data_IF_835114196665
#
_entry.id   IF_835114196665
#
_cell.length_a   1.000
_cell.length_b   1.000
_cell.length_c   1.000
_cell.angle_alpha   90.00
_cell.angle_beta   90.00
_cell.angle_gamma   90.00
#
_symmetry.space_group_name_H-M   'P 1'
#
loop_
_entity.id
_entity.type
_entity.pdbx_description
1 polymer ?
#
# COMPACT_ATOMS: atom_id res chain seq x y z
N UNK A 1 25.04 -15.56 -24.69
CA UNK A 1 26.27 -14.56 -24.07
C UNK A 1 25.96 -14.36 -22.47
N UNK A 2 26.43 -15.55 -21.62
CA UNK A 2 25.42 -15.26 -20.35
C UNK A 2 25.83 -13.80 -19.43
N UNK A 3 25.38 -12.96 -19.84
CA UNK A 3 24.92 -11.79 -18.87
C UNK A 3 25.46 -12.00 -17.57
N UNK A 4 25.67 -10.64 -16.86
CA UNK A 4 26.15 -10.70 -15.42
C UNK A 4 24.80 -10.85 -14.69
N UNK A 5 23.64 -10.60 -15.29
CA UNK A 5 22.30 -10.66 -14.63
C UNK A 5 21.89 -12.27 -14.57
N UNK A 6 22.32 -12.75 -15.86
CA UNK A 6 21.80 -14.08 -15.42
C UNK A 6 22.57 -15.16 -14.66
N UNK A 7 23.66 -15.07 -14.70
CA UNK A 7 24.63 -15.75 -13.33
C UNK A 7 24.29 -14.81 -12.00
N UNK A 8 23.70 -14.00 -11.95
CA UNK A 8 23.23 -13.44 -10.20
C UNK A 8 21.71 -14.29 -10.28
N UNK A 9 20.94 -14.45 -11.28
CA UNK A 9 19.61 -15.13 -10.81
C UNK A 9 19.94 -17.29 -10.77
N UNK A 10 20.84 -17.50 -11.54
CA UNK A 10 21.17 -18.55 -11.52
C UNK A 10 21.99 -19.14 -9.80
N UNK A 11 22.62 -17.85 -9.29
CA UNK A 11 23.59 -17.58 -8.03
C UNK A 11 22.21 -17.54 -6.85
N UNK A 12 21.03 -16.93 -7.38
CA UNK A 12 19.77 -16.78 -6.40
C UNK A 12 19.43 -17.78 -6.25
N UNK A 13 19.11 -18.76 -7.29
CA UNK A 13 18.51 -19.68 -7.38
C UNK A 13 19.43 -21.32 -6.70
N UNK A 14 20.56 -20.95 -6.78
CA UNK A 14 21.24 -22.00 -5.86
C UNK A 14 21.65 -21.36 -4.41
N UNK A 15 21.51 -20.50 -4.07
CA UNK A 15 21.34 -19.80 -2.63
C UNK A 15 20.25 -20.17 -1.86
N UNK A 16 18.92 -19.98 -2.65
CA UNK A 16 17.48 -20.45 -1.94
C UNK A 16 17.47 -22.23 -2.27
N UNK A 17 18.26 -22.85 -3.25
CA UNK A 17 18.21 -24.29 -3.26
C UNK A 17 18.84 -25.24 -2.08
N UNK A 18 20.24 -24.31 -1.77
CA UNK A 18 21.10 -24.88 -0.60
C UNK A 18 20.62 -24.27 0.48
N UNK A 19 19.70 -23.34 1.00
CA UNK A 19 19.02 -22.61 2.23
C UNK A 19 18.24 -23.82 2.95
N UNK A 20 17.92 -24.75 2.67
CA UNK A 20 17.00 -25.92 2.81
C UNK A 20 17.95 -26.78 3.11
N UNK A 21 19.22 -26.70 3.11
CA UNK A 21 20.26 -27.94 4.32
C UNK A 21 20.11 -27.81 5.61
N UNK A 22 20.08 -26.28 5.88
CA UNK A 22 20.54 -26.18 7.73
C UNK A 22 19.02 -25.89 8.14
N UNK A 23 18.72 -26.49 9.56
CA UNK A 23 17.62 -26.33 10.20
C UNK A 23 17.34 -25.20 10.86
N UNK A 24 17.69 -23.95 9.80
CA UNK A 24 16.75 -22.85 10.39
C UNK A 24 15.17 -22.74 9.79
N UNK A 25 14.60 -22.59 10.27
CA UNK A 25 12.91 -22.52 10.22
C UNK A 25 12.60 -21.08 9.22
N UNK A 26 12.94 -20.99 7.75
CA UNK A 26 13.07 -20.05 7.11
C UNK A 26 11.69 -20.73 6.26
N UNK A 27 10.73 -19.92 5.92
CA UNK A 27 10.00 -19.81 4.58
C UNK A 27 9.86 -18.40 3.80
N UNK A 28 9.41 -18.27 2.52
CA UNK A 28 9.64 -17.48 2.16
C UNK A 28 8.74 -17.57 0.50
N UNK A 29 9.23 -16.60 0.03
CA UNK A 29 8.59 -16.61 -1.62
C UNK A 29 9.63 -16.01 -2.43
N UNK A 30 9.46 -16.55 -3.80
CA UNK A 30 9.91 -15.97 -4.96
C UNK A 30 9.05 -15.35 -5.61
N UNK A 31 9.32 -13.90 -5.77
CA UNK A 31 8.28 -13.25 -6.83
C UNK A 31 8.81 -12.50 -8.43
N UNK A 32 8.85 -13.48 -9.19
CA UNK A 32 9.17 -12.55 -10.79
C UNK A 32 7.66 -11.50 -10.59
N UNK A 33 8.18 -10.39 -10.99
CA UNK A 33 7.16 -10.15 -12.39
C UNK A 33 7.58 -8.96 -13.10
N UNK A 34 7.19 -9.19 -14.60
CA UNK A 34 7.52 -8.89 -15.41
C UNK A 34 5.94 -7.63 -16.05
N UNK A 35 6.22 -6.80 -16.46
CA UNK A 35 5.44 -5.55 -17.44
C UNK A 35 5.53 -5.16 -18.46
N UNK A 36 4.64 -5.55 -19.27
CA UNK A 36 5.07 -4.64 -20.43
C UNK A 36 4.37 -3.50 -20.65
N UNK A 37 4.90 -2.53 -21.14
CA UNK A 37 3.71 -0.69 -20.86
C UNK A 37 3.28 -0.52 -22.58
N UNK A 38 2.58 -0.68 -22.58
CA UNK A 38 1.77 -0.30 -24.25
C UNK A 38 2.54 0.78 -24.86
N UNK A 39 2.13 1.81 -23.77
CA UNK A 39 2.27 3.20 -24.22
C UNK A 39 4.20 3.66 -24.31
N UNK A 40 4.71 2.73 -23.34
CA UNK A 40 6.26 3.42 -23.61
C UNK A 40 7.16 1.85 -24.38
N UNK A 41 6.37 1.56 -24.62
CA UNK A 41 6.45 -0.02 -25.42
C UNK A 41 7.90 -0.74 -25.25
N UNK A 42 8.21 -0.52 -23.88
CA UNK A 42 9.04 -1.03 -22.57
C UNK A 42 8.85 -2.21 -21.68
N UNK A 43 9.88 -2.79 -21.53
CA UNK A 43 9.47 -4.46 -20.40
C UNK A 43 10.78 -3.94 -19.20
N UNK A 44 9.71 -4.30 -18.58
CA UNK A 44 10.39 -3.63 -17.26
C UNK A 44 10.42 -5.31 -16.09
N UNK A 45 11.33 -5.63 -15.46
CA UNK A 45 11.43 -6.62 -14.76
C UNK A 45 11.40 -6.18 -13.14
N UNK A 46 10.99 -7.32 -12.21
CA UNK A 46 10.96 -6.87 -10.85
C UNK A 46 11.58 -8.34 -9.91
N UNK A 47 12.28 -8.84 -9.70
CA UNK A 47 12.16 -10.01 -8.71
C UNK A 47 12.61 -9.92 -7.37
N UNK A 48 11.48 -10.42 -6.39
CA UNK A 48 11.28 -10.48 -4.82
C UNK A 48 11.79 -11.61 -4.61
N UNK A 49 12.35 -11.54 -3.53
CA UNK A 49 12.55 -12.92 -2.90
C UNK A 49 12.32 -12.49 -1.18
N UNK A 50 11.49 -12.85 -0.93
CA UNK A 50 10.57 -12.55 0.51
C UNK A 50 11.00 -13.93 1.56
N UNK A 51 11.60 -13.44 2.70
CA UNK A 51 12.43 -13.88 3.70
C UNK A 51 11.77 -14.10 4.86
N UNK A 52 11.08 -15.00 5.33
CA UNK A 52 9.99 -14.91 7.26
C UNK A 52 10.48 -15.90 7.74
N UNK A 53 11.26 -15.47 9.20
CA UNK A 53 12.16 -16.17 10.21
C UNK A 53 11.30 -15.90 11.65
N UNK A 54 10.64 -17.29 12.45
CA UNK A 54 10.24 -16.76 13.25
C UNK A 54 11.03 -17.74 14.63
N UNK A 55 11.02 -17.30 15.21
CA UNK A 55 11.69 -17.90 16.43
C UNK A 55 10.76 -17.92 17.87
N UNK A 56 10.67 -18.73 18.65
CA UNK A 56 10.19 -18.96 19.87
C UNK A 56 11.48 -19.13 20.92
N UNK A 57 11.41 -18.07 21.90
CA UNK A 57 12.53 -18.70 23.04
C UNK A 57 11.94 -19.07 24.27
N UNK A 58 10.14 -18.49 24.60
CA UNK A 58 9.27 -19.55 25.33
C UNK A 58 8.27 -19.64 24.79
N UNK A 59 7.10 -20.14 25.20
CA UNK A 59 5.73 -19.91 24.90
C UNK A 59 4.94 -18.37 24.65
N UNK A 60 5.62 -17.40 25.81
CA UNK A 60 5.23 -16.35 25.44
C UNK A 60 6.36 -15.14 25.15
N UNK A 61 7.06 -15.49 24.63
CA UNK A 61 8.21 -14.54 24.00
C UNK A 61 8.62 -15.27 22.48
N UNK A 62 8.57 -14.26 21.70
CA UNK A 62 8.78 -14.85 20.45
C UNK A 62 9.84 -13.90 19.58
N UNK A 63 10.88 -14.18 18.20
CA UNK A 63 11.21 -12.95 17.55
C UNK A 63 10.50 -13.10 15.85
N UNK A 64 10.22 -12.37 15.67
CA UNK A 64 9.72 -12.49 13.95
C UNK A 64 10.39 -11.36 12.79
N UNK A 65 10.61 -12.03 11.88
CA UNK A 65 11.51 -11.12 10.80
C UNK A 65 10.99 -11.90 9.57
N UNK A 66 10.38 -10.65 8.52
CA UNK A 66 10.30 -10.66 7.36
C UNK A 66 11.28 -9.24 6.36
N UNK A 67 11.96 -10.07 5.32
CA UNK A 67 12.92 -9.55 4.77
C UNK A 67 12.49 -9.52 3.30
N UNK A 68 12.52 -8.32 2.61
CA UNK A 68 12.52 -8.74 1.52
C UNK A 68 13.30 -8.15 0.52
N UNK A 69 14.34 -8.67 -0.27
CA UNK A 69 15.48 -8.47 -1.10
C UNK A 69 14.85 -8.75 -2.68
N UNK A 70 14.72 -6.92 -3.10
CA UNK A 70 13.85 -6.89 -3.97
C UNK A 70 14.80 -5.97 -5.47
N UNK A 71 15.26 -6.69 -6.56
CA UNK A 71 16.15 -6.43 -7.95
C UNK A 71 14.67 -5.81 -8.72
N UNK A 72 14.90 -4.49 -9.38
CA UNK A 72 14.08 -4.25 -10.26
C UNK A 72 14.93 -3.34 -10.76
N UNK A 73 14.83 -3.49 -12.51
CA UNK A 73 15.68 -2.93 -13.69
C UNK A 73 14.95 -1.10 -14.04
N UNK A 74 13.72 -0.99 -13.28
CA UNK A 74 13.02 0.17 -13.22
C UNK A 74 13.80 1.09 -12.70
N UNK A 75 14.59 0.29 -11.86
CA UNK A 75 15.76 1.91 -11.40
C UNK A 75 17.30 1.72 -11.58
N UNK A 76 16.99 2.66 -12.30
CA UNK A 76 18.39 3.11 -12.85
C UNK A 76 19.86 2.98 -11.65
N UNK A 77 19.42 3.86 -10.78
CA UNK A 77 20.40 4.18 -9.54
C UNK A 77 21.07 3.58 -8.62
N UNK A 78 19.71 2.53 -7.89
CA UNK A 78 19.76 1.32 -7.02
C UNK A 78 18.75 -0.12 -7.26
N UNK A 79 19.08 -0.54 -8.52
CA UNK A 79 18.41 -1.72 -8.86
C UNK A 79 18.37 -2.98 -7.96
N UNK A 80 19.07 -2.73 -6.97
CA UNK A 80 18.83 -3.57 -5.35
C UNK A 80 18.23 -3.23 -4.30
N UNK A 81 17.56 -3.54 -3.73
CA UNK A 81 16.92 -3.22 -2.68
C UNK A 81 17.03 -4.48 -1.54
N UNK A 82 17.22 -3.97 -0.04
CA UNK A 82 17.38 -4.74 0.94
C UNK A 82 15.97 -4.32 1.56
N UNK A 83 15.05 -4.50 1.86
CA UNK A 83 13.71 -3.60 2.18
C UNK A 83 13.26 -4.45 3.82
N UNK A 84 13.61 -4.29 4.91
CA UNK A 84 13.34 -5.21 6.26
C UNK A 84 11.78 -4.29 6.47
N UNK A 85 11.15 -5.87 6.17
CA UNK A 85 9.74 -5.35 6.05
C UNK A 85 8.72 -5.50 7.58
N UNK A 86 9.05 -6.41 8.29
CA UNK A 86 8.69 -6.46 9.71
C UNK A 86 10.22 -7.40 10.16
N UNK A 87 10.51 -6.55 11.80
CA UNK A 87 11.40 -7.49 12.62
C UNK A 87 11.37 -7.02 14.40
N UNK A 88 10.45 -7.53 14.80
CA UNK A 88 10.11 -7.46 15.90
C UNK A 88 10.26 -8.32 17.02
N UNK A 89 10.30 -8.32 18.26
CA UNK A 89 9.52 -9.12 19.20
C UNK A 89 8.11 -9.16 19.94
N UNK A 90 7.67 -10.47 19.88
CA UNK A 90 6.47 -10.33 20.03
C UNK A 90 6.39 -11.32 21.81
N UNK A 91 5.61 -10.88 22.74
CA UNK A 91 5.01 -11.08 23.91
C UNK A 91 3.56 -11.43 24.00
N UNK A 92 3.22 -12.54 24.59
CA UNK A 92 1.92 -13.20 24.57
C UNK A 92 2.25 -13.61 26.27
N UNK A 93 1.06 -12.17 26.71
CA UNK A 93 0.43 -12.76 28.05
C UNK A 93 1.62 -12.79 29.62
N UNK A 94 2.69 -12.21 29.27
CA UNK A 94 3.94 -11.97 29.89
C UNK A 94 3.61 -11.16 31.29
N UNK A 95 2.50 -9.72 30.48
CA UNK A 95 2.00 -9.38 31.89
C UNK A 95 0.74 -9.52 31.36
N UNK A 96 -0.09 -10.16 32.57
CA UNK A 96 -1.64 -11.10 32.40
C UNK A 96 -2.66 -10.07 31.68
N UNK A 97 -2.81 -10.45 30.35
CA UNK A 97 -3.87 -9.91 29.37
C UNK A 97 -3.41 -8.82 28.75
N UNK A 98 -2.04 -8.73 28.39
CA UNK A 98 -1.48 -7.86 27.46
C UNK A 98 -0.23 -8.40 26.72
N UNK A 99 -0.58 -8.46 25.58
CA UNK A 99 0.63 -8.49 24.34
C UNK A 99 1.37 -7.67 23.99
N UNK A 100 2.46 -7.60 23.50
CA UNK A 100 3.27 -6.20 23.39
C UNK A 100 4.26 -6.73 21.94
N UNK A 101 3.96 -6.09 21.38
CA UNK A 101 5.11 -6.32 19.65
C UNK A 101 5.87 -5.04 19.59
N UNK A 102 7.13 -5.37 19.62
CA UNK A 102 7.92 -4.07 19.35
C UNK A 102 9.18 -4.13 18.64
N UNK A 103 9.70 -3.26 18.01
CA UNK A 103 10.53 -3.28 16.71
C UNK A 103 10.10 -2.49 15.77
N UNK A 104 10.50 -3.10 14.51
CA UNK A 104 9.69 -2.71 12.87
C UNK A 104 8.76 -3.57 12.61
N UNK A 105 7.50 -2.69 12.72
CA UNK A 105 6.14 -3.25 12.85
C UNK A 105 5.05 -2.45 11.27
N UNK A 106 4.34 -4.16 11.08
CA UNK A 106 3.00 -3.41 10.06
C UNK A 106 1.98 -3.08 10.94
N UNK A 107 1.28 -2.05 10.78
CA UNK A 107 0.28 -1.78 12.03
C UNK A 107 -0.84 -1.60 11.03
N UNK A 108 -2.01 -2.22 10.64
CA UNK A 108 -3.24 -2.64 10.41
C UNK A 108 -4.62 -1.84 10.99
N UNK A 109 -4.51 -0.71 10.95
CA UNK A 109 -6.40 -0.77 11.08
C UNK A 109 -7.06 -1.04 9.66
N UNK A 110 -8.16 -0.86 9.99
CA UNK A 110 -9.37 -1.06 9.12
C UNK A 110 -10.16 -2.21 8.85
N UNK A 111 -11.21 -2.92 8.27
CA UNK A 111 -11.68 -3.90 8.38
C UNK A 111 -11.92 -4.03 6.47
N UNK A 112 -11.75 -3.06 5.81
CA UNK A 112 -12.24 -3.49 4.78
C UNK A 112 -10.48 -3.69 3.61
N UNK A 113 -11.24 -4.48 2.71
CA UNK A 113 -10.08 -5.44 2.00
C UNK A 113 -9.41 -4.51 1.12
N UNK A 114 -10.11 -3.88 0.58
CA UNK A 114 -9.18 -2.91 -0.82
C UNK A 114 -8.76 -1.81 -0.05
N UNK A 115 -8.89 -0.74 0.39
CA UNK A 115 -8.58 0.51 0.82
C UNK A 115 -9.14 0.44 2.32
N UNK A 116 -8.31 0.97 3.36
CA UNK A 116 -9.00 1.52 4.52
C UNK A 116 -8.28 2.81 4.96
N UNK A 117 -9.41 3.44 4.58
CA UNK A 117 -8.87 5.16 5.49
C UNK A 117 -8.73 5.36 6.70
N UNK A 118 -8.25 3.96 7.64
CA UNK A 118 -7.97 4.38 8.94
C UNK A 118 -6.71 3.56 8.77
N UNK A 119 -5.69 3.40 7.65
CA UNK A 119 -4.82 2.84 7.39
C UNK A 119 -3.74 3.46 7.27
N UNK A 120 -2.92 3.93 8.65
CA UNK A 120 -1.88 5.88 8.48
C UNK A 120 -1.13 5.34 9.21
N UNK A 121 -0.54 4.48 9.67
CA UNK A 121 0.82 4.54 10.23
C UNK A 121 1.81 3.78 9.50
N UNK A 122 1.68 3.30 8.77
CA UNK A 122 2.32 2.56 7.65
C UNK A 122 2.97 3.28 5.93
N UNK A 123 3.65 3.55 5.87
CA UNK A 123 4.48 3.91 4.56
C UNK A 123 4.31 3.06 3.54
N UNK A 124 3.75 3.42 2.37
CA UNK A 124 4.09 2.52 1.14
C UNK A 124 5.27 2.32 0.78
N UNK A 125 5.42 1.33 0.12
CA UNK A 125 7.36 0.85 -0.01
C UNK A 125 7.86 1.81 -1.23
N UNK A 126 8.87 1.50 -1.78
CA UNK A 126 9.51 1.80 -2.78
C UNK A 126 9.05 0.85 -3.79
N UNK A 127 8.34 1.34 -5.20
CA UNK A 127 7.47 0.62 -5.93
C UNK A 127 6.59 0.52 -5.87
N UNK A 128 5.62 1.61 -6.44
CA UNK A 128 3.94 1.40 -7.03
C UNK A 128 3.79 0.02 -7.39
N UNK A 129 2.58 -1.04 -7.00
CA UNK A 129 2.42 -1.90 -7.84
C UNK A 129 0.87 -2.00 -7.86
N UNK A 130 0.10 -1.85 -8.56
CA UNK A 130 -1.50 -1.60 -8.79
C UNK A 130 -1.95 -3.25 -8.48
N UNK A 131 -1.27 -4.10 -9.03
CA UNK A 131 -1.30 -5.09 -8.54
C UNK A 131 -1.53 -5.59 -7.12
N UNK A 132 -0.94 -5.05 -6.38
CA UNK A 132 -0.77 -5.26 -4.39
C UNK A 132 -0.72 -3.78 -4.23
N UNK A 133 -1.90 -3.12 -3.78
CA UNK A 133 -2.13 -1.87 -3.03
C UNK A 133 -1.73 -1.96 -2.09
N UNK A 134 -2.22 -3.47 -1.45
CA UNK A 134 -1.67 -3.96 -0.18
C UNK A 134 -0.61 -3.32 0.56
N UNK A 135 0.05 -2.96 -0.09
CA UNK A 135 1.69 -3.44 0.15
C UNK A 135 2.30 -2.22 1.14
N UNK A 136 3.13 -2.46 2.37
CA UNK A 136 3.33 -1.83 3.20
C UNK A 136 4.18 -2.11 3.43
N UNK A 137 5.14 -0.69 4.28
CA UNK A 137 7.00 -0.66 4.94
C UNK A 137 6.60 -0.55 6.40
N UNK A 138 7.20 -1.79 6.92
CA UNK A 138 7.40 -1.74 8.89
C UNK A 138 7.61 -0.24 9.07
N UNK A 139 7.61 0.12 10.03
CA UNK A 139 7.87 1.26 11.28
C UNK A 139 8.37 0.76 12.14
N UNK A 140 9.08 1.67 12.65
CA UNK A 140 9.90 1.40 14.12
C UNK A 140 8.60 1.76 15.41
N UNK A 141 8.14 0.85 16.08
CA UNK A 141 6.75 1.04 16.84
C UNK A 141 6.86 0.09 18.10
N UNK A 142 5.88 0.52 18.62
CA UNK A 142 5.51 -0.58 20.20
C UNK A 142 3.93 -0.28 19.86
N UNK A 143 3.13 -1.61 19.96
CA UNK A 143 2.04 -2.08 19.64
C UNK A 143 1.38 -2.56 21.16
N UNK A 144 1.06 -2.29 21.83
CA UNK A 144 0.46 -2.84 23.35
C UNK A 144 -0.86 -2.91 23.31
N UNK A 145 -1.34 -4.30 23.22
CA UNK A 145 -2.98 -4.69 23.31
C UNK A 145 -3.19 -5.56 24.98
N UNK A 146 -4.11 -4.64 25.16
CA UNK A 146 -4.75 -5.17 26.89
C UNK A 146 -6.51 -5.31 26.52
N UNK A 147 -6.27 -6.79 26.85
CA UNK A 147 -7.76 -7.33 27.06
C UNK A 147 -8.59 -7.31 27.82
N UNK A 148 -9.34 -6.81 27.92
CA UNK A 148 -10.23 -6.03 28.96
C UNK A 148 -11.36 -7.43 29.43
N UNK A 149 -11.67 -8.45 28.64
CA UNK A 149 -12.07 -9.60 28.66
C UNK A 149 -12.42 -10.51 27.36
N UNK A 150 -12.67 -11.24 26.97
CA UNK A 150 -12.42 -11.91 25.70
C UNK A 150 -12.73 -11.56 24.55
N UNK A 151 -13.55 -10.49 24.59
CA UNK A 151 -14.36 -9.95 23.55
C UNK A 151 -14.21 -8.75 23.24
N UNK A 152 -13.67 -7.77 24.40
CA UNK A 152 -12.79 -6.39 24.49
C UNK A 152 -11.65 -5.89 24.50
N UNK A 153 -11.03 -5.86 23.41
CA UNK A 153 -9.91 -5.09 23.86
C UNK A 153 -9.17 -3.71 23.78
N UNK A 154 -8.42 -3.50 24.32
CA UNK A 154 -7.79 -1.73 24.01
C UNK A 154 -6.70 -1.88 23.24
N UNK A 155 -6.15 -1.23 22.12
CA UNK A 155 -4.52 -1.36 21.47
C UNK A 155 -4.20 0.29 22.02
N UNK A 156 -2.97 0.24 21.95
CA UNK A 156 -2.17 1.67 22.12
C UNK A 156 -0.96 1.32 21.20
N UNK A 157 -0.76 2.17 19.75
CA UNK A 157 0.21 2.14 19.13
C UNK A 157 1.27 3.26 19.42
N UNK A 158 2.71 3.40 19.17
CA UNK A 158 3.20 4.32 19.38
C UNK A 158 4.87 4.03 18.76
N UNK A 159 4.69 5.46 17.54
CA UNK A 159 5.85 5.52 17.21
C UNK A 159 7.20 6.35 17.49
N UNK A 160 8.29 6.36 17.23
CA UNK A 160 8.93 7.31 18.21
C UNK A 160 9.33 8.15 17.12
N UNK A 161 9.24 7.83 15.91
CA UNK A 161 9.71 8.75 15.08
C UNK A 161 8.22 8.63 13.39
N UNK A 162 8.39 9.80 12.87
CA UNK A 162 7.26 9.69 11.67
C UNK A 162 8.62 9.07 10.76
N UNK A 163 7.93 8.21 9.60
CA UNK A 163 8.39 7.90 8.28
C UNK A 163 7.15 7.56 7.27
N UNK A 164 7.57 8.62 6.12
CA UNK A 164 6.70 8.78 5.18
C UNK A 164 6.81 7.97 3.82
N UNK A 165 6.19 8.11 2.93
CA UNK A 165 6.26 7.14 2.17
C UNK A 165 7.20 7.51 1.18
N UNK A 166 7.81 6.69 0.69
CA UNK A 166 9.11 6.46 0.15
C UNK A 166 8.32 6.40 -1.67
N UNK A 167 9.03 7.87 -2.42
CA UNK A 167 8.70 8.00 -3.93
C UNK A 167 10.40 8.26 -4.36
N UNK A 168 10.39 7.49 -5.21
CA UNK A 168 12.00 7.91 -5.99
C UNK A 168 12.24 9.34 -6.39
N UNK A 169 13.44 10.03 -6.04
CA UNK A 169 13.39 11.52 -6.04
C UNK A 169 12.89 11.82 -8.12
N UNK A 170 13.23 11.06 -8.68
CA UNK A 170 13.48 10.89 -10.08
C UNK A 170 11.69 11.17 -10.18
N UNK A 171 10.97 10.42 -9.68
CA UNK A 171 9.69 10.43 -9.89
C UNK A 171 8.87 11.30 -9.09
N UNK A 172 9.30 11.88 -7.81
CA UNK A 172 8.84 13.08 -7.16
C UNK A 172 9.15 14.39 -8.42
N UNK A 173 10.35 14.60 -8.69
CA UNK A 173 10.62 15.55 -9.27
C UNK A 173 9.50 15.88 -10.49
N UNK A 174 8.90 14.54 -11.32
CA UNK A 174 8.17 14.68 -12.33
C UNK A 174 6.91 14.60 -11.72
N UNK A 175 6.49 14.76 -10.81
CA UNK A 175 4.97 14.44 -9.83
C UNK A 175 5.09 16.00 -10.01
N UNK A 176 6.09 16.95 -8.99
CA UNK A 176 6.03 17.89 -9.10
C UNK A 176 5.93 19.38 -10.58
N UNK A 177 7.25 18.65 -11.40
CA UNK A 177 7.28 19.46 -12.89
C UNK A 177 6.03 19.26 -13.30
N UNK A 178 5.13 18.24 -13.59
CA UNK A 178 3.79 17.79 -14.18
C UNK A 178 2.86 18.52 -13.17
N UNK A 179 2.74 18.87 -11.92
CA UNK A 179 2.01 19.54 -10.92
C UNK A 179 1.37 21.55 -11.13
N UNK A 180 3.26 22.26 -11.74
CA UNK A 180 3.79 23.31 -11.58
C UNK A 180 3.53 23.67 -13.25
N UNK A 181 3.89 22.78 -14.05
CA UNK A 181 4.58 23.31 -15.20
C UNK A 181 3.22 24.05 -16.02
N UNK A 182 1.88 23.67 -15.79
CA UNK A 182 0.96 24.29 -16.39
C UNK A 182 0.63 25.52 -15.99
N UNK A 183 0.52 26.15 -14.97
CA UNK A 183 0.22 27.62 -14.27
C UNK A 183 1.86 28.01 -14.63
N UNK A 184 2.77 28.03 -14.74
CA UNK A 184 4.24 28.38 -15.37
C UNK A 184 4.24 28.75 -16.99
N UNK A 185 3.79 27.84 -17.71
CA UNK A 185 3.82 28.05 -19.06
C UNK A 185 2.39 28.98 -19.23
N UNK A 186 1.62 28.88 -18.60
CA UNK A 186 0.30 29.51 -19.04
C UNK A 186 0.89 31.29 -18.68
N UNK A 187 1.98 31.49 -17.88
CA UNK A 187 2.42 33.01 -17.97
C UNK A 187 3.89 33.29 -18.98
N UNK A 188 4.09 31.95 -19.96
CA UNK A 188 5.31 31.91 -20.75
C UNK A 188 6.64 31.60 -20.15
N UNK A 189 6.23 31.20 -19.08
CA UNK A 189 7.42 30.31 -18.24
C UNK A 189 7.92 29.01 -18.72
N UNK A 190 8.90 28.58 -19.12
CA UNK A 190 9.43 26.72 -18.98
C UNK A 190 10.37 26.79 -17.56
N UNK A 191 9.67 25.52 -17.16
CA UNK A 191 10.69 24.82 -16.27
C UNK A 191 11.84 23.84 -16.58
N UNK A 192 12.68 24.06 -16.40
CA UNK A 192 14.14 23.27 -16.70
C UNK A 192 13.94 22.27 -15.73
N UNK A 193 13.92 21.92 -14.10
CA UNK A 193 14.36 21.64 -13.31
C UNK A 193 13.55 21.73 -11.94
N UNK A 194 13.55 21.15 -11.52
CA UNK A 194 13.13 20.68 -9.86
C UNK A 194 14.05 20.64 -8.92
N UNK A 195 14.69 21.49 -7.92
CA UNK A 195 15.13 20.68 -6.67
C UNK A 195 13.89 20.48 -5.73
N UNK A 196 14.51 19.73 -4.87
CA UNK A 196 13.00 18.88 -3.40
C UNK A 196 13.95 19.02 -2.23
N UNK A 197 13.50 19.81 -1.35
CA UNK A 197 14.08 19.43 -0.06
C UNK A 197 12.37 19.04 1.02
N UNK A 198 13.06 18.02 1.50
CA UNK A 198 11.98 17.55 2.81
C UNK A 198 12.46 17.97 4.31
N UNK A 199 10.91 18.53 4.90
CA UNK A 199 11.07 19.17 6.20
C UNK A 199 10.45 17.76 7.15
N UNK A 200 11.06 16.91 7.85
CA UNK A 200 10.20 15.76 8.28
C UNK A 200 10.04 16.51 9.74
N UNK A 201 8.87 15.85 10.30
CA UNK A 201 8.53 16.18 11.25
C UNK A 201 9.20 15.32 12.39
N UNK A 202 9.74 15.82 13.64
CA UNK A 202 10.04 15.27 14.90
C UNK A 202 9.85 14.82 16.40
N UNK A 203 8.30 14.93 16.04
CA UNK A 203 7.23 14.28 17.12
C UNK A 203 7.00 13.26 16.93
N UNK A 204 6.65 12.52 18.12
CA UNK A 204 6.21 10.86 17.83
C UNK A 204 4.86 10.74 16.99
N UNK A 205 4.49 9.74 16.33
CA UNK A 205 2.58 9.32 15.97
C UNK A 205 2.47 8.09 17.09
N UNK A 206 0.97 8.48 16.71
CA UNK A 206 0.58 7.42 18.21
C UNK A 206 -1.34 6.78 18.03
N UNK A 207 -1.02 6.17 18.39
CA UNK A 207 -3.07 5.74 18.36
C UNK A 207 -3.42 4.95 19.39
N UNK A 208 -4.68 5.08 19.48
CA UNK A 208 -5.50 4.31 20.21
C UNK A 208 -6.62 3.76 19.55
N UNK A 209 -6.99 2.64 19.92
CA UNK A 209 -8.56 1.50 19.48
C UNK A 209 -9.05 0.68 20.62
N UNK A 210 -10.08 0.59 20.53
CA UNK A 210 -11.34 0.21 21.37
C UNK A 210 -12.29 -0.58 20.70
N UNK A 211 -11.70 -2.04 20.68
CA UNK A 211 -12.45 -3.08 19.43
C UNK A 211 -13.27 -4.12 20.37
N UNK A 212 -14.48 -4.33 19.61
CA UNK A 212 -15.15 -5.73 20.75
C UNK A 212 -15.94 -6.47 19.75
N UNK A 213 -15.90 -7.56 20.01
CA UNK A 213 -16.69 -8.58 19.12
C UNK A 213 -18.30 -8.81 19.93
N UNK A 214 -19.10 -8.42 18.43
CA UNK A 214 -20.64 -9.08 19.51
C UNK A 214 -20.89 -10.29 18.51
N UNK A 215 -22.14 -11.09 18.56
CA UNK A 215 -22.81 -12.01 18.26
C UNK A 215 -21.94 -12.37 16.41
N UNK A 216 -22.85 -11.49 15.94
CA UNK A 216 -22.98 -11.85 14.33
C UNK A 216 -21.35 -10.12 13.48
N UNK A 217 -20.66 -9.19 14.06
CA UNK A 217 -20.15 -8.34 13.73
C UNK A 217 -18.99 -8.24 14.95
N UNK A 218 -18.08 -7.65 14.42
CA UNK A 218 -16.67 -6.94 15.01
C UNK A 218 -16.79 -5.27 15.22
N UNK A 219 -16.58 -4.72 16.23
CA UNK A 219 -16.74 -3.05 15.73
C UNK A 219 -15.53 -2.55 16.35
N UNK A 220 -14.81 -1.39 16.00
CA UNK A 220 -13.47 -0.58 17.03
C UNK A 220 -13.97 0.99 17.07
N UNK A 221 -13.78 1.29 17.69
CA UNK A 221 -13.18 3.40 17.46
C UNK A 221 -11.82 3.33 17.83
N UNK A 222 -11.28 4.11 17.26
CA UNK A 222 -9.88 4.67 17.16
C UNK A 222 -9.53 6.33 16.85
N UNK A 223 -8.69 6.52 17.84
CA UNK A 223 -7.85 8.11 17.67
C UNK A 223 -6.79 7.78 17.19
N UNK A 224 -6.04 8.34 16.05
CA UNK A 224 -4.96 8.29 15.48
C UNK A 224 -4.38 9.96 15.32
N UNK A 225 -3.52 9.95 15.72
CA UNK A 225 -2.38 11.69 15.89
C UNK A 225 -0.79 11.44 15.26
N UNK A 226 -1.25 12.05 14.16
CA UNK A 226 0.19 11.89 13.70
C UNK A 226 0.34 12.94 12.45
N UNK A 227 0.74 12.47 10.84
CA UNK A 227 0.65 13.15 9.71
C UNK A 227 0.83 12.59 8.61
N UNK A 228 0.15 13.08 7.83
CA UNK A 228 0.02 12.82 6.22
C UNK A 228 1.34 11.98 5.64
N UNK A 229 1.41 11.03 4.85
CA UNK A 229 2.42 9.91 4.95
C UNK A 229 2.85 10.53 3.39
N UNK A 230 2.40 11.38 2.76
CA UNK A 230 2.75 11.66 1.81
C UNK A 230 3.03 13.04 2.01
N UNK A 231 3.95 13.96 1.28
CA UNK A 231 4.24 15.36 1.50
C UNK A 231 3.72 16.19 0.63
N UNK A 232 3.29 17.51 1.01
CA UNK A 232 2.77 18.96 0.77
C UNK A 232 3.82 19.89 0.22
N UNK A 233 3.79 20.24 -0.78
CA UNK A 233 4.28 21.52 -0.75
C UNK A 233 4.38 22.76 0.09
N UNK A 234 5.50 23.02 0.82
CA UNK A 234 4.97 24.25 1.58
C UNK A 234 5.74 25.62 1.27
N UNK A 235 6.66 25.70 0.49
CA UNK A 235 7.81 26.71 -0.29
C UNK A 235 7.78 26.22 -1.95
N UNK A 236 8.08 26.81 -2.62
CA UNK A 236 8.08 27.29 -3.83
C UNK A 236 8.38 28.32 -4.26
N UNK A 237 9.93 28.26 -4.78
CA UNK A 237 10.71 29.37 -5.19
C UNK A 237 11.27 29.01 -6.56
N UNK A 238 10.71 29.78 -7.39
CA UNK A 238 11.40 29.67 -8.65
C UNK A 238 12.52 30.77 -8.87
N UNK A 239 14.17 30.23 -9.50
CA UNK A 239 14.99 30.33 -9.38
C UNK A 239 15.48 30.73 -11.16
N UNK A 240 15.66 31.84 -11.48
CA UNK A 240 15.62 32.06 -13.28
C UNK A 240 17.20 31.38 -13.22
N UNK A 241 17.12 30.79 -14.45
CA UNK A 241 18.22 29.84 -15.54
C UNK A 241 18.79 30.46 -16.43
N UNK A 242 19.31 29.92 -16.85
CA UNK A 242 20.08 30.64 -18.29
C UNK A 242 19.45 30.21 -19.73
N UNK A 243 18.48 28.80 -18.96
CA UNK A 243 17.80 28.68 -20.25
C UNK A 243 16.22 28.84 -20.50
N UNK A 244 15.67 28.48 -18.95
CA UNK A 244 14.17 28.28 -18.44
C UNK A 244 14.48 28.65 -16.79
N UNK A 245 13.97 28.10 -15.80
CA UNK A 245 13.44 28.16 -14.61
C UNK A 245 13.69 26.87 -14.18
N UNK A 246 14.45 26.97 -12.51
CA UNK A 246 14.50 25.95 -11.73
C UNK A 246 13.65 26.06 -10.75
N UNK A 247 12.78 25.03 -10.45
CA UNK A 247 12.00 25.30 -9.16
C UNK A 247 12.52 24.73 -7.85
N UNK A 248 13.00 25.63 -6.62
CA UNK A 248 12.94 24.76 -5.57
C UNK A 248 11.80 24.68 -4.44
N UNK A 249 11.44 23.39 -4.44
CA UNK A 249 10.29 23.39 -3.59
C UNK A 249 10.82 22.70 -1.64
N UNK A 250 10.32 22.93 -0.94
CA UNK A 250 10.11 22.93 0.44
C UNK A 250 8.58 21.41 0.79
N UNK A 251 9.29 21.06 0.68
CA UNK A 251 7.71 19.53 0.84
C UNK A 251 7.82 20.07 2.56
N UNK A 252 6.70 19.64 3.07
CA UNK A 252 6.57 19.73 4.55
C UNK A 252 5.15 18.42 4.52
N UNK A 253 5.48 17.88 5.86
CA UNK A 253 4.16 16.97 6.13
C UNK A 253 3.17 17.51 6.96
N UNK A 254 2.26 17.82 6.64
CA UNK A 254 1.38 18.61 7.55
C UNK A 254 0.49 17.79 8.62
N UNK A 255 0.28 17.65 9.97
CA UNK A 255 -0.19 17.22 11.03
C UNK A 255 -1.73 16.70 11.07
N UNK A 256 -2.51 15.71 11.14
CA UNK A 256 -3.39 15.21 11.25
C UNK A 256 -4.09 14.69 12.41
N UNK A 257 -5.36 14.48 12.83
CA UNK A 257 -6.08 13.81 14.09
C UNK A 257 -6.94 12.92 13.24
N UNK A 258 -6.89 12.12 13.33
CA UNK A 258 -8.19 10.56 12.29
C UNK A 258 -9.20 9.95 13.56
N UNK A 259 -10.23 10.29 14.01
CA UNK A 259 -11.41 9.44 14.67
C UNK A 259 -12.01 8.35 13.43
N UNK A 260 -11.80 7.10 13.84
CA UNK A 260 -12.01 5.91 13.03
C UNK A 260 -12.94 5.29 13.40
N UNK A 261 -14.32 4.78 13.07
CA UNK A 261 -14.93 3.68 13.21
C UNK A 261 -14.79 2.99 12.20
N UNK A 262 -14.87 1.46 12.66
CA UNK A 262 -14.30 0.18 11.41
C UNK A 262 -15.64 -0.88 12.02
N UNK A 263 -15.94 -1.97 11.37
CA UNK A 263 -16.71 -3.17 11.63
C UNK A 263 -16.76 -3.96 10.54
N UNK A 264 -17.01 -5.21 10.93
CA UNK A 264 -16.76 -6.25 9.78
C UNK A 264 -18.00 -6.92 10.38
N UNK A 265 -18.17 -8.11 9.55
CA UNK A 265 -19.13 -9.32 10.26
C UNK A 265 -20.13 -10.05 9.21
N UNK A 266 -21.32 -10.73 9.49
CA UNK A 266 -22.56 -11.23 8.45
C UNK A 266 -23.13 -10.04 8.04
N UNK A 267 -22.91 -10.44 6.82
CA UNK A 267 -24.39 -9.80 5.49
C UNK A 267 -25.75 -10.14 6.26
N UNK A 268 -26.85 -8.94 6.52
CA UNK A 268 -28.10 -9.58 6.92
C UNK A 268 -28.95 -10.01 5.74
N UNK A 269 -29.16 -11.28 5.85
CA UNK A 269 -30.33 -12.40 4.74
C UNK A 269 -29.18 -12.66 3.59
N UNK A 270 -28.11 -12.49 3.42
CA UNK A 270 -27.35 -13.75 2.65
C UNK A 270 -26.24 -14.49 3.35
N UNK A 271 -26.39 -15.60 3.25
CA UNK A 271 -25.42 -16.51 4.04
C UNK A 271 -24.41 -16.67 3.57
N UNK A 272 -23.36 -16.39 4.18
CA UNK A 272 -21.84 -16.91 3.80
C UNK A 272 -21.22 -15.27 3.17
N UNK A 273 -21.95 -14.40 3.50
CA UNK A 273 -21.71 -12.87 2.53
C UNK A 273 -20.80 -12.30 3.92
N UNK A 274 -20.08 -11.36 3.78
CA UNK A 274 -19.40 -10.67 5.17
C UNK A 274 -19.50 -8.99 4.23
N UNK A 275 -20.22 -8.67 5.39
CA UNK A 275 -19.93 -6.64 5.51
C UNK A 275 -19.09 -6.37 5.84
N UNK A 276 -18.08 -5.65 5.53
CA UNK A 276 -17.47 -4.63 6.05
C UNK A 276 -17.46 -3.41 5.80
N UNK A 277 -16.64 -2.15 6.64
CA UNK A 277 -16.57 -1.14 6.52
C UNK A 277 -15.91 -0.39 7.33
N UNK A 278 -15.03 1.07 6.47
CA UNK A 278 -14.27 1.98 7.76
C UNK A 278 -14.81 3.24 7.30
N UNK A 279 -14.46 4.24 8.25
CA UNK A 279 -15.04 5.69 8.47
C UNK A 279 -14.08 6.67 9.05
N UNK A 280 -13.38 7.43 8.67
CA UNK A 280 -11.74 8.09 8.87
C UNK A 280 -12.95 9.58 9.15
N UNK A 281 -12.86 10.79 9.94
CA UNK A 281 -13.45 11.67 9.71
C UNK A 281 -11.61 12.27 10.17
N UNK A 282 -11.48 13.15 9.79
CA UNK A 282 -9.52 13.58 9.75
C UNK A 282 -10.27 14.98 9.64
N UNK A 283 -9.36 15.45 11.11
CA UNK A 283 -8.70 17.12 11.03
C UNK A 283 -7.22 17.27 11.02
N UNK A 284 -7.24 18.09 9.70
CA UNK A 284 -6.11 18.23 9.20
C UNK A 284 -5.12 19.48 9.94
N UNK A 285 -4.17 19.78 10.11
CA UNK A 285 -3.34 21.10 10.52
C UNK A 285 -3.88 21.49 9.18
N UNK A 286 -4.17 23.04 9.39
CA UNK A 286 -4.63 23.61 7.83
C UNK A 286 -2.95 24.44 7.55
N UNK A 287 -2.94 23.84 5.68
CA UNK A 287 -1.65 23.72 5.27
C UNK A 287 -1.87 24.85 4.03
N UNK A 288 -0.89 25.76 3.99
CA UNK A 288 -0.95 27.03 2.87
C UNK A 288 0.22 26.88 2.26
N UNK A 289 0.05 27.13 0.66
CA UNK A 289 0.83 27.20 -0.06
C UNK A 289 0.60 28.24 -0.87
N UNK A 290 1.81 29.38 -1.08
CA UNK A 290 1.61 30.57 -2.20
C UNK A 290 0.42 31.35 -1.83
N UNK A 291 0.19 31.13 -0.51
CA UNK A 291 -1.55 32.47 0.04
C UNK A 291 -3.00 31.31 0.01
N UNK A 292 -2.76 30.07 -1.23
CA UNK A 292 -4.02 29.28 -0.63
C UNK A 292 -3.97 28.04 -0.11
N UNK A 293 -4.58 27.44 0.66
CA UNK A 293 -4.77 26.36 1.10
C UNK A 293 -4.78 25.14 0.67
N UNK A 294 -4.19 24.26 0.54
CA UNK A 294 -4.43 22.94 -0.20
C UNK A 294 -5.18 22.13 1.21
N UNK A 295 -4.95 22.66 2.43
CA UNK A 295 -5.26 21.64 3.83
C UNK A 295 -6.19 22.59 4.82
N UNK A 296 -7.65 22.52 4.86
CA UNK A 296 -7.92 23.46 5.69
C UNK A 296 -9.58 22.78 6.64
N UNK A 297 -10.05 22.42 5.76
CA UNK A 297 -10.98 22.08 6.51
C UNK A 297 -11.40 20.31 6.85
N UNK A 298 -12.28 19.80 7.68
CA UNK A 298 -11.94 18.44 8.48
C UNK A 298 -13.44 18.01 7.34
N UNK A 299 -12.81 16.67 7.15
CA UNK A 299 -13.50 15.83 5.91
C UNK A 299 -13.63 14.41 5.98
N UNK A 300 -14.21 13.73 5.65
CA UNK A 300 -14.48 12.90 5.78
C UNK A 300 -14.11 11.62 4.25
N UNK A 301 -13.40 10.35 4.90
CA UNK A 301 -13.30 9.26 3.86
C UNK A 301 -14.06 8.02 4.76
N UNK A 302 -14.64 7.63 3.70
CA UNK A 302 -15.03 5.72 4.42
C UNK A 302 -15.26 5.06 3.09
N UNK A 303 -14.88 3.41 3.15
CA UNK A 303 -14.77 2.47 2.77
C UNK A 303 -16.34 1.55 3.16
N UNK A 304 -17.10 0.53 2.37
CA UNK A 304 -17.62 -0.49 2.42
C UNK A 304 -17.79 -0.86 1.68
N UNK A 305 -17.57 -2.48 1.99
CA UNK A 305 -17.68 -3.54 1.06
C UNK A 305 -18.62 -5.12 1.31
N UNK A 306 -19.14 -5.64 0.43
CA UNK A 306 -19.31 -6.79 0.99
C UNK A 306 -18.25 -8.17 0.01
N UNK A 307 -18.45 -9.58 0.44
CA UNK A 307 -17.49 -10.39 -0.03
C UNK A 307 -18.46 -11.47 0.19
N UNK A 308 -18.25 -12.11 -0.74
CA UNK A 308 -19.00 -13.30 -1.10
C UNK A 308 -18.43 -14.67 -2.09
N UNK A 309 -18.40 -15.84 -1.50
CA UNK A 309 -18.11 -16.92 -2.17
C UNK A 309 -19.53 -17.45 -2.63
N UNK A 310 -19.56 -17.73 -3.80
CA UNK A 310 -21.17 -18.67 -4.48
C UNK A 310 -20.34 -20.13 -4.23
N UNK A 311 -21.73 -21.28 -4.09
CA UNK A 311 -21.63 -22.66 -4.08
C UNK A 311 -20.62 -23.09 -5.44
N UNK A 312 -20.53 -22.43 -6.30
CA UNK A 312 -19.64 -23.21 -7.70
C UNK A 312 -18.24 -22.29 -7.40
N UNK A 313 -17.74 -21.62 -6.33
CA UNK A 313 -15.95 -21.17 -5.90
C UNK A 313 -15.86 -19.72 -6.67
N UNK A 314 -17.19 -18.77 -6.96
CA UNK A 314 -17.10 -17.68 -7.42
C UNK A 314 -16.58 -16.60 -6.60
N UNK A 315 -15.57 -16.50 -6.17
CA UNK A 315 -15.43 -15.08 -4.87
C UNK A 315 -15.55 -13.92 -5.87
N UNK A 316 -16.51 -13.12 -5.22
CA UNK A 316 -16.90 -11.44 -5.52
C UNK A 316 -16.88 -10.81 -4.23
N UNK A 317 -15.99 -9.40 -4.67
CA UNK A 317 -15.91 -8.37 -3.68
C UNK A 317 -16.20 -7.19 -3.86
N UNK A 318 -16.97 -6.55 -3.81
CA UNK A 318 -17.54 -4.99 -4.38
C UNK A 318 -17.59 -4.09 -3.47
N UNK A 319 -16.90 -3.38 -3.64
CA UNK A 319 -16.56 -2.04 -2.67
C UNK A 319 -17.22 -0.51 -3.04
N UNK A 320 -17.44 0.10 -2.09
CA UNK A 320 -17.36 1.18 -2.45
C UNK A 320 -16.39 2.27 -1.44
N UNK A 321 -15.90 3.32 -2.16
CA UNK A 321 -15.06 3.89 -1.44
C UNK A 321 -14.89 5.67 -1.75
N UNK A 322 -14.81 6.00 -0.60
CA UNK A 322 -15.49 7.86 -0.43
C UNK A 322 -14.15 8.45 -0.24
N UNK A 323 -13.42 8.78 -1.37
CA UNK A 323 -11.90 9.72 -0.86
C UNK A 323 -10.86 8.45 -0.83
N UNK A 324 -10.28 8.45 -2.24
CA UNK A 324 -9.52 7.01 -2.57
C UNK A 324 -7.79 7.58 -1.58
N UNK A 325 -7.03 7.18 -1.61
CA UNK A 325 -5.69 6.88 -1.05
C UNK A 325 -4.73 8.32 -1.27
N UNK A 326 -4.89 8.89 -2.44
CA UNK A 326 -4.05 9.90 -2.57
C UNK A 326 -5.26 11.17 -3.12
N UNK A 327 -6.41 11.04 -2.24
CA UNK A 327 -7.22 12.02 -2.28
C UNK A 327 -7.51 12.94 -0.96
N UNK A 328 -7.61 14.09 -0.75
CA UNK A 328 -7.72 14.70 0.39
C UNK A 328 -8.27 16.20 0.23
N UNK A 329 -9.39 16.37 1.42
CA UNK A 329 -10.33 17.31 1.53
C UNK A 329 -11.23 17.35 0.19
N UNK A 330 -11.63 18.58 -0.42
CA UNK A 330 -12.24 18.25 -1.35
C UNK A 330 -12.15 17.77 -2.75
N UNK A 331 -10.88 17.19 -2.92
CA UNK A 331 -10.35 16.59 -3.93
C UNK A 331 -11.24 15.27 -3.93
N UNK A 332 -11.73 14.56 -2.60
CA UNK A 332 -12.53 13.46 -2.45
C UNK A 332 -13.38 12.75 -3.37
N UNK A 333 -13.41 11.70 -4.04
CA UNK A 333 -14.61 11.12 -4.98
C UNK A 333 -14.70 10.11 -4.66
N UNK A 334 -16.08 9.67 -5.57
CA UNK A 334 -16.83 8.30 -4.83
C UNK A 334 -16.03 7.28 -6.34
N UNK A 335 -16.18 5.99 -5.77
CA UNK A 335 -15.52 4.81 -6.43
C UNK A 335 -16.29 3.87 -6.61
N UNK A 336 -16.42 2.76 -7.10
CA UNK A 336 -16.91 1.45 -7.12
C UNK A 336 -15.66 0.67 -7.50
N UNK A 337 -15.25 -0.75 -6.91
CA UNK A 337 -14.72 -1.69 -7.07
C UNK A 337 -15.04 -2.61 -7.20
N UNK A 338 -14.63 -3.69 -8.33
CA UNK A 338 -15.04 -4.90 -8.09
C UNK A 338 -14.17 -5.70 -8.48
N UNK A 339 -13.69 -7.20 -7.10
CA UNK A 339 -12.96 -7.98 -7.67
C UNK A 339 -13.55 -9.18 -7.47
N UNK A 340 -13.06 -10.35 -8.49
CA UNK A 340 -13.90 -11.43 -8.88
C UNK A 340 -12.84 -12.36 -9.29
N UNK A 341 -12.74 -13.53 -8.54
CA UNK A 341 -12.16 -14.94 -8.97
C UNK A 341 -12.93 -16.37 -8.82
N UNK A 342 -12.90 -16.80 -10.02
CA UNK A 342 -13.07 -17.92 -10.10
C UNK A 342 -12.00 -19.02 -9.93
N UNK A 343 -12.32 -19.75 -8.84
CA UNK A 343 -11.74 -21.30 -8.57
C UNK A 343 -12.76 -22.33 -9.52
N UNK A 344 -12.12 -22.83 -10.65
CA UNK A 344 -12.62 -23.76 -11.22
C UNK A 344 -12.56 -24.98 -10.70
N UNK A 345 -13.52 -25.79 -10.63
CA UNK A 345 -13.29 -27.32 -10.28
C UNK A 345 -12.42 -28.35 -10.85
N UNK A 346 -11.89 -29.04 -10.06
CA UNK A 346 -10.48 -30.03 -10.54
C UNK A 346 -9.68 -29.18 -11.85
N UNK A 347 -9.65 -27.55 -11.89
CA UNK A 347 -9.00 -27.00 -12.35
C UNK A 347 -7.91 -26.18 -11.61
N UNK A 348 -6.54 -26.47 -12.75
CA UNK A 348 -5.45 -25.34 -11.77
C UNK A 348 -5.13 -24.08 -12.52
N UNK A 349 -6.45 -23.84 -13.53
CA UNK A 349 -6.65 -22.26 -14.21
C UNK A 349 -7.75 -21.14 -12.78
N UNK A 350 -7.18 -20.47 -12.66
CA UNK A 350 -8.20 -19.33 -12.14
C UNK A 350 -8.64 -18.23 -12.79
N UNK A 351 -9.37 -18.11 -13.62
CA UNK A 351 -9.70 -16.50 -14.21
C UNK A 351 -9.48 -15.40 -13.09
N UNK A 352 -9.28 -14.23 -13.14
CA UNK A 352 -10.01 -13.17 -12.49
C UNK A 352 -10.46 -11.64 -12.93
N UNK A 353 -10.91 -10.81 -12.44
CA UNK A 353 -11.30 -9.46 -12.81
C UNK A 353 -10.97 -8.86 -11.69
N UNK A 354 -10.36 -7.75 -11.97
CA UNK A 354 -10.21 -6.43 -10.72
C UNK A 354 -10.53 -5.35 -11.81
N UNK A 355 -12.12 -4.44 -11.11
CA UNK A 355 -12.25 -3.30 -11.93
C UNK A 355 -12.68 -2.14 -10.87
N UNK A 356 -12.30 -0.92 -11.64
CA UNK A 356 -12.73 0.46 -10.40
C UNK A 356 -13.33 1.81 -11.42
N UNK A 357 -14.62 1.76 -10.98
CA UNK A 357 -15.14 2.98 -11.90
C UNK A 357 -15.04 4.11 -10.78
N UNK A 358 -14.77 5.18 -11.58
CA UNK A 358 -14.79 7.26 -11.22
C UNK A 358 -16.14 6.90 -10.81
N UNK A 359 -17.26 7.15 -10.10
CA UNK A 359 -18.76 7.81 -10.04
C UNK A 359 -18.59 9.22 -10.34
N UNK A 360 -17.74 9.60 -10.32
CA UNK A 360 -17.28 11.46 -10.77
C UNK A 360 -17.74 11.77 -12.14
N UNK A 361 -16.51 11.02 -12.91
CA UNK A 361 -16.25 11.26 -14.33
C UNK A 361 -16.38 10.32 -15.32
N UNK A 362 -17.22 8.78 -14.41
CA UNK A 362 -17.22 7.82 -15.30
C UNK A 362 -15.73 6.62 -15.78
N UNK A 363 -15.36 7.54 -15.61
CA UNK A 363 -13.24 6.26 -15.76
C UNK A 363 -13.41 4.99 -15.34
N UNK A 364 -12.45 4.57 -15.58
CA UNK A 364 -12.02 2.93 -15.30
C UNK A 364 -11.18 2.61 -15.27
N UNK A 365 -10.72 1.77 -14.65
CA UNK A 365 -9.70 0.94 -14.41
C UNK A 365 -10.20 -0.44 -14.38
N UNK A 366 -9.23 -1.52 -15.70
CA UNK A 366 -9.89 -2.74 -15.17
C UNK A 366 -8.54 -4.05 -15.59
N UNK A 367 -8.99 -4.80 -15.21
CA UNK A 367 -7.67 -5.98 -15.30
C UNK A 367 -8.17 -7.18 -15.17
N UNK A 368 -8.17 -7.99 -16.31
CA UNK A 368 -8.49 -9.49 -16.27
C UNK A 368 -7.32 -10.06 -16.98
N UNK A 369 -7.48 -11.14 -16.01
CA UNK A 369 -6.21 -12.65 -15.50
C UNK A 369 -6.88 -13.42 -15.39
N UNK A 370 -5.64 -14.34 -15.40
CA UNK A 370 -5.46 -15.69 -15.28
C UNK A 370 -4.42 -16.32 -14.50
N UNK A 371 -4.48 -17.01 -13.40
CA UNK A 371 -3.45 -17.44 -12.62
C UNK A 371 -3.61 -19.21 -12.90
N UNK A 372 -2.69 -19.94 -13.26
CA UNK A 372 -2.09 -21.33 -13.13
C UNK A 372 -1.30 -21.56 -12.50
N UNK A 373 -1.75 -22.51 -11.67
CA UNK A 373 -1.23 -23.35 -10.27
C UNK A 373 -0.76 -24.62 -11.13
N UNK A 374 0.64 -24.79 -10.99
CA UNK A 374 1.65 -25.98 -11.96
C UNK A 374 1.78 -27.05 -10.64
N UNK A 375 2.25 -26.62 -9.51
CA UNK A 375 2.27 -27.65 -8.33
C UNK A 375 1.46 -26.09 -7.19
N UNK A 376 1.23 -27.18 -5.52
CA UNK A 376 0.69 -26.23 -4.63
C UNK A 376 1.82 -24.72 -4.61
N UNK A 377 3.20 -25.27 -4.53
CA UNK A 377 4.31 -23.94 -4.03
C UNK A 377 4.56 -23.30 -5.70
N UNK A 378 3.96 -23.45 -6.77
CA UNK A 378 4.43 -22.59 -7.94
C UNK A 378 3.19 -22.19 -8.70
N UNK A 379 2.89 -21.32 -8.83
CA UNK A 379 2.43 -20.00 -9.78
C UNK A 379 2.55 -19.44 -10.70
N UNK A 380 1.66 -18.81 -11.86
CA UNK A 380 2.35 -17.86 -12.45
C UNK A 380 0.60 -17.41 -12.67
N UNK A 381 0.96 -16.15 -13.03
CA UNK A 381 -0.87 -14.95 -13.54
C UNK A 381 -0.08 -14.20 -14.12
N UNK A 382 -0.86 -14.24 -15.51
CA UNK A 382 -0.84 -13.49 -16.63
C UNK A 382 -2.12 -12.39 -16.65
N UNK A 383 -2.28 -11.43 -16.84
CA UNK A 383 -3.19 -10.09 -16.72
C UNK A 383 -2.86 -9.18 -18.11
N UNK A 384 -3.97 -8.37 -18.20
CA UNK A 384 -4.13 -7.42 -18.64
C UNK A 384 -4.54 -5.88 -18.41
N UNK A 385 -3.79 -4.82 -17.75
CA UNK A 385 -4.61 -4.14 -17.48
C UNK A 385 -4.59 -2.59 -18.54
N UNK A 386 -5.72 -2.00 -18.40
CA UNK A 386 -6.31 -1.22 -19.68
C UNK A 386 -7.54 -0.10 -18.89
N UNK A 387 -7.27 1.13 -19.22
CA UNK A 387 -8.11 2.16 -18.69
C UNK A 387 -9.03 2.80 -19.66
N UNK A 388 -10.18 2.93 -19.74
CA UNK A 388 -11.16 3.97 -19.98
C UNK A 388 -11.62 5.25 -19.67
N UNK A 389 -11.50 6.40 -20.12
CA UNK A 389 -11.00 7.40 -20.01
C UNK A 389 -10.51 8.66 -20.49
N UNK A 390 -11.02 10.07 -20.33
CA UNK A 390 -9.90 10.71 -20.99
C UNK A 390 -8.57 10.86 -20.12
N UNK A 391 -7.62 11.40 -20.90
CA UNK A 391 -6.21 12.18 -19.88
C UNK A 391 -6.68 12.99 -19.03
N UNK A 392 -7.75 13.71 -18.45
CA UNK A 392 -8.40 14.58 -17.94
C UNK A 392 -9.13 14.17 -16.32
N UNK A 393 -9.49 12.61 -17.23
CA UNK A 393 -9.99 11.66 -15.78
C UNK A 393 -9.46 11.04 -14.77
N UNK A 394 -10.18 10.57 -13.94
CA UNK A 394 -9.33 10.08 -12.77
C UNK A 394 -8.58 9.20 -12.55
N UNK A 395 -9.14 8.21 -13.25
CA UNK A 395 -8.38 6.81 -13.86
C UNK A 395 -7.74 7.14 -15.23
N UNK A 396 -8.04 8.19 -16.11
CA UNK A 396 -7.55 8.25 -17.53
C UNK A 396 -5.94 8.81 -17.25
N UNK A 397 -5.64 9.71 -16.07
CA UNK A 397 -4.60 10.03 -16.05
C UNK A 397 -3.32 8.83 -15.81
N UNK A 398 -4.17 7.50 -15.00
CA UNK A 398 -2.83 6.54 -14.93
C UNK A 398 -3.36 5.23 -16.50
N UNK A 399 -3.09 6.22 -17.73
CA UNK A 399 -3.21 5.38 -18.90
C UNK A 399 -1.62 4.63 -19.29
N UNK A 400 -0.65 5.72 -18.59
CA UNK A 400 0.82 5.49 -18.46
C UNK A 400 1.59 3.66 -17.95
N UNK A 401 0.01 3.33 -16.92
CA UNK A 401 0.22 1.69 -16.39
C UNK A 401 -0.40 0.72 -16.99
N UNK A 402 -1.00 0.86 -18.45
CA UNK A 402 -1.88 0.43 -19.19
C UNK A 402 -0.42 -0.73 -19.70
N UNK A 403 -1.38 -2.24 -20.18
CA UNK A 403 0.35 -3.04 -20.18
C UNK A 403 -0.15 -4.57 -19.64
N UNK A 404 0.81 -5.55 -19.88
CA UNK A 404 0.52 -6.86 -19.69
C UNK A 404 1.19 -7.03 -18.31
N UNK A 405 1.14 -8.00 -17.71
CA UNK A 405 1.69 -8.45 -16.57
C UNK A 405 1.56 -9.70 -16.02
N UNK A 406 3.26 -9.92 -16.07
CA UNK A 406 3.25 -11.43 -15.63
C UNK A 406 4.26 -11.51 -14.47
N UNK A 407 3.67 -12.37 -13.44
CA UNK A 407 3.73 -12.93 -12.14
C UNK A 407 3.64 -14.36 -12.17
N UNK A 408 5.00 -14.65 -11.55
CA UNK A 408 5.53 -16.13 -10.89
C UNK A 408 6.13 -15.92 -9.75
N UNK A 409 4.86 -16.79 -9.08
CA UNK A 409 5.17 -17.55 -7.44
C UNK A 409 5.85 -18.46 -6.95
N UNK A 410 7.05 -18.09 -6.21
CA UNK A 410 7.14 -19.85 -5.79
C UNK A 410 7.65 -19.65 -4.24
N UNK A 411 6.95 -20.42 -3.64
CA UNK A 411 6.67 -20.57 -2.22
C UNK A 411 7.80 -21.82 -1.62
N UNK A 412 8.58 -21.73 -0.54
CA UNK A 412 9.58 -22.43 -0.02
C UNK A 412 9.47 -23.22 1.21
#
# INVERSE_FOLDING_TARGET
>A
MITKRNIFLILLIILVSSASVYALDFSGNLTYSGQYNLSEENLSNTLNLDLNYIHSFTDEISIEGDLVIRYSDKSSANPLMIIPKEIYIDTYDLIPQVDIRAGMLIVSWGSSDMFSPLDNFNPSPPGISFTDMSRKSGVLAVDATYYLNDITYLQAIYLPNFTPSFIPEEYEKLIYLSMFSPEFQAQGIEIDSVNIAHAFPDHPVWGIKIGRSFTSFDAAISYYNGYYLNAFPETVEPIPGSSGMTLNLGLGYPKRDIFGFEFQGDFPGIEGATLRGDLAYIIPEPWEVQGEYALKDSYLKATIGVDYTTSFNLYLNVGYIWGFASEEGDQCSPYLFINAKQELKDSKFTPNYLGGISLRDWSMLNSIGASYNFSDDFSITLSYLFIIGDEGSKFGQMKSVEGLYLVGEWSF
#
